data_IF_942598887874
#
_entry.id   IF_942598887874
#
_cell.length_a   1.000
_cell.length_b   1.000
_cell.length_c   1.000
_cell.angle_alpha   90.00
_cell.angle_beta   90.00
_cell.angle_gamma   90.00
#
_symmetry.space_group_name_H-M   'P 1'
#
loop_
_entity.id
_entity.type
_entity.pdbx_description
1 polymer ?
#
# COMPACT_ATOMS: atom_id res chain seq x y z
N UNK A 1 8.67 25.28 -6.24
CA UNK A 1 7.45 24.61 -6.40
C UNK A 1 7.94 22.66 -5.40
N UNK A 2 7.64 22.32 -4.70
CA UNK A 2 8.52 21.06 -4.13
C UNK A 2 7.71 20.21 -4.36
N UNK A 3 8.27 19.41 -5.75
CA UNK A 3 7.77 18.37 -6.26
C UNK A 3 6.98 17.24 -5.22
N UNK A 4 5.89 17.22 -4.97
CA UNK A 4 5.21 16.07 -4.30
C UNK A 4 5.61 15.11 -4.76
N UNK A 5 6.61 14.46 -4.19
CA UNK A 5 7.26 12.68 -4.92
C UNK A 5 6.07 11.76 -4.59
N UNK A 6 5.64 11.42 -5.54
CA UNK A 6 4.85 10.31 -5.39
C UNK A 6 5.60 9.18 -4.46
N UNK A 7 4.83 8.87 -3.58
CA UNK A 7 5.43 7.75 -2.87
C UNK A 7 5.05 6.50 -3.45
N UNK A 8 6.62 5.52 -3.78
CA UNK A 8 7.13 4.10 -4.08
C UNK A 8 7.06 3.51 -3.56
N UNK A 9 6.93 1.89 -3.30
CA UNK A 9 6.66 0.39 -2.98
C UNK A 9 8.32 0.75 -2.09
N UNK A 10 9.45 1.29 -2.24
CA UNK A 10 10.38 1.77 -1.63
C UNK A 10 10.61 2.34 -0.63
N UNK A 11 9.92 3.87 -0.45
CA UNK A 11 9.50 4.02 0.64
C UNK A 11 8.87 3.94 1.68
N UNK A 12 8.22 3.45 1.40
CA UNK A 12 7.04 2.46 2.81
C UNK A 12 7.39 1.37 2.49
N UNK A 13 7.62 0.45 3.72
CA UNK A 13 8.53 -0.65 3.72
C UNK A 13 7.07 -1.51 4.47
N UNK A 14 6.79 -2.16 3.21
CA UNK A 14 5.43 -3.45 3.27
C UNK A 14 4.17 -2.94 2.24
N UNK A 15 4.54 -1.63 1.46
CA UNK A 15 3.44 -1.18 0.28
C UNK A 15 4.07 -2.45 -1.01
N UNK A 16 4.87 -3.02 -0.66
CA UNK A 16 5.39 -3.89 -1.72
C UNK A 16 5.12 -5.24 -1.13
N UNK A 17 4.76 -6.15 -2.47
CA UNK A 17 4.64 -7.34 -2.10
C UNK A 17 5.81 -7.88 -2.07
N UNK A 18 7.40 -7.80 -2.88
CA UNK A 18 8.49 -8.17 -2.70
C UNK A 18 8.23 -9.50 -3.86
N UNK A 19 7.50 -9.38 -5.07
CA UNK A 19 7.24 -11.05 -5.41
C UNK A 19 6.78 -11.85 -5.18
N UNK A 20 6.35 -11.84 -3.59
CA UNK A 20 5.48 -12.63 -2.73
C UNK A 20 3.95 -13.07 -3.07
N UNK A 21 3.03 -13.85 -3.31
CA UNK A 21 2.08 -14.25 -3.66
C UNK A 21 1.07 -13.48 -2.40
N UNK A 22 0.01 -12.58 -2.85
CA UNK A 22 -0.38 -12.18 -1.47
C UNK A 22 -1.33 -13.70 -0.43
N UNK A 23 -1.66 -14.47 -0.94
CA UNK A 23 -2.04 -15.35 -0.26
C UNK A 23 -0.84 -16.07 0.97
N UNK A 24 0.29 -15.89 0.68
CA UNK A 24 1.31 -16.07 1.49
C UNK A 24 1.83 -15.14 2.85
N UNK A 25 0.85 -13.85 2.71
CA UNK A 25 1.55 -13.00 3.11
C UNK A 25 0.23 -13.01 4.42
N UNK A 26 0.75 -12.18 5.60
CA UNK A 26 -0.34 -11.52 7.02
C UNK A 26 -1.75 -11.17 6.71
N UNK A 27 -2.34 -11.53 7.46
CA UNK A 27 -3.61 -10.40 7.64
C UNK A 27 -3.34 -8.95 7.42
N UNK A 28 -2.31 -8.66 8.32
CA UNK A 28 -1.75 -7.25 8.30
C UNK A 28 -0.84 -6.64 7.30
N UNK A 29 0.01 -7.49 6.52
CA UNK A 29 0.28 -7.30 5.43
C UNK A 29 -0.33 -6.86 4.56
N UNK A 30 -1.64 -7.42 3.96
CA UNK A 30 -2.31 -6.90 3.26
C UNK A 30 -3.17 -5.77 3.14
N UNK A 31 -3.69 -6.02 4.66
CA UNK A 31 -4.54 -4.44 5.16
C UNK A 31 -3.88 -3.45 5.04
N UNK A 32 -2.48 -3.33 5.01
CA UNK A 32 -1.24 -2.32 4.72
C UNK A 32 -1.27 -2.13 3.62
N UNK A 33 -0.92 -3.20 2.56
CA UNK A 33 -0.48 -2.63 1.33
C UNK A 33 -2.14 -2.08 0.57
N UNK A 34 -2.85 -2.71 1.26
CA UNK A 34 -4.48 -1.98 0.36
C UNK A 34 -4.83 -0.48 1.02
N UNK A 35 -4.62 -0.23 2.17
CA UNK A 35 -4.80 1.40 3.07
C UNK A 35 -3.17 1.91 1.98
N UNK A 36 -1.96 1.31 1.44
CA UNK A 36 -1.26 2.71 0.92
C UNK A 36 -1.71 2.45 -0.42
N UNK A 37 -3.11 2.01 -1.07
CA UNK A 37 -3.88 2.50 -2.17
C UNK A 37 -5.03 2.91 -2.18
N UNK A 38 -5.46 3.90 -0.52
CA UNK A 38 -6.60 4.44 -0.51
C UNK A 38 -7.64 3.38 -0.22
N UNK A 39 -7.39 2.24 0.01
CA UNK A 39 -8.83 1.15 0.61
C UNK A 39 -9.06 1.22 1.49
N UNK A 40 -10.51 1.04 1.64
CA UNK A 40 -11.09 1.42 2.98
C UNK A 40 -11.29 0.28 3.63
N UNK A 41 -10.91 -0.92 3.54
CA UNK A 41 -10.74 -1.82 3.88
C UNK A 41 -11.89 -2.54 4.37
N UNK A 42 -13.01 -1.52 4.00
CA UNK A 42 -14.40 -1.75 4.71
C UNK A 42 -15.10 -3.27 3.86
N UNK A 43 -15.83 -3.85 4.96
CA UNK A 43 -16.08 -5.24 4.62
C UNK A 43 -15.25 -6.59 4.84
N UNK A 44 -13.60 -6.23 4.29
CA UNK A 44 -12.75 -7.24 4.56
C UNK A 44 -12.86 -8.05 5.50
N UNK A 45 -13.26 -8.92 6.21
CA UNK A 45 -13.50 -9.87 7.83
C UNK A 45 -12.24 -10.79 7.56
N UNK A 46 -11.78 -11.69 6.55
CA UNK A 46 -11.40 -12.13 6.21
C UNK A 46 -10.08 -12.16 5.20
N UNK A 47 -8.77 -13.61 5.31
CA UNK A 47 -7.53 -13.16 4.79
C UNK A 47 -7.98 -13.64 3.09
N UNK A 48 -9.18 -14.20 2.72
CA UNK A 48 -9.36 -14.78 1.67
C UNK A 48 -9.98 -13.60 1.18
N UNK A 49 -10.63 -12.59 1.66
CA UNK A 49 -11.07 -11.19 1.03
C UNK A 49 -9.87 -10.49 0.80
N UNK A 50 -9.12 -10.09 1.74
CA UNK A 50 -8.08 -9.02 1.45
C UNK A 50 -7.37 -9.78 0.56
N UNK A 51 -6.69 -11.28 0.29
CA UNK A 51 -6.11 -11.31 -0.69
C UNK A 51 -6.71 -11.19 -2.25
N UNK A 52 -8.14 -11.98 -2.17
CA UNK A 52 -8.65 -11.57 -3.50
C UNK A 52 -8.93 -9.72 -4.24
N UNK A 53 -8.95 -9.00 -3.01
CA UNK A 53 -8.68 -7.69 -3.29
C UNK A 53 -7.54 -7.16 -3.91
N UNK A 54 -6.14 -7.55 -2.69
CA UNK A 54 -5.18 -7.00 -3.87
C UNK A 54 -4.62 -7.42 -4.57
N UNK A 55 -5.52 -8.88 -5.24
CA UNK A 55 -4.85 -9.27 -6.65
C UNK A 55 -5.73 -8.31 -7.39
N UNK A 56 -7.17 -7.96 -7.33
CA UNK A 56 -8.03 -6.87 -8.13
C UNK A 56 -7.21 -5.51 -8.36
N UNK A 57 -6.65 -5.13 -7.03
CA UNK A 57 -5.86 -4.16 -7.90
C UNK A 57 -4.91 -4.09 -8.33
N UNK A 58 -3.79 -5.20 -8.58
CA UNK A 58 -3.18 -5.64 -9.24
C UNK A 58 -3.32 -6.31 -10.94
N UNK A 59 -4.47 -6.54 -11.19
CA UNK A 59 -5.36 -6.54 -12.02
C UNK A 59 -5.61 -5.46 -12.76
N UNK A 60 -5.93 -4.40 -12.03
CA UNK A 60 -6.36 -3.31 -12.70
C UNK A 60 -5.74 -2.28 -13.02
N UNK A 61 -4.10 -2.77 -12.74
CA UNK A 61 -3.28 -1.58 -12.76
C UNK A 61 -3.00 -0.54 -11.99
N UNK A 62 -3.60 -0.86 -10.40
CA UNK A 62 -3.68 0.05 -9.37
C UNK A 62 -3.03 0.31 -8.12
N UNK A 63 -1.64 -0.93 -8.54
CA UNK A 63 -1.05 -0.81 -7.55
C UNK A 63 0.16 -0.08 -7.70
N UNK A 64 -0.08 0.66 -8.92
CA UNK A 64 1.10 2.16 -8.61
C UNK A 64 1.23 3.00 -8.09
N UNK A 65 -0.28 2.98 -7.73
CA UNK A 65 -0.80 4.35 -7.04
C UNK A 65 -0.68 4.56 -5.65
N UNK A 66 0.78 5.06 -4.61
CA UNK A 66 0.71 4.58 -3.51
C UNK A 66 0.56 6.18 -2.78
N UNK A 67 -0.18 5.56 -1.82
CA UNK A 67 -0.63 7.01 -0.89
C UNK A 67 -0.09 6.78 0.19
N UNK A 68 0.33 7.35 1.17
CA UNK A 68 0.65 7.27 2.41
C UNK A 68 -0.68 6.79 3.87
N UNK A 69 -0.49 5.63 4.30
CA UNK A 69 -1.27 4.70 5.05
C UNK A 69 -1.77 5.56 6.24
N UNK A 70 -0.62 6.54 6.82
CA UNK A 70 -0.42 6.88 7.88
C UNK A 70 -1.21 8.76 7.87
N UNK A 71 -1.96 8.66 9.05
CA UNK A 71 -2.45 10.07 8.69
C UNK A 71 -1.74 11.48 9.08
N UNK A 72 -0.97 11.03 9.58
CA UNK A 72 0.35 11.70 9.46
C UNK A 72 1.38 12.14 8.51
N UNK A 73 0.92 11.68 7.52
CA UNK A 73 1.85 11.36 6.16
C UNK A 73 3.66 11.23 6.47
N UNK A 74 3.93 10.35 7.55
CA UNK A 74 5.36 9.91 8.25
C UNK A 74 6.02 9.75 7.00
N UNK A 75 5.58 8.83 5.91
CA UNK A 75 6.58 8.75 4.70
C UNK A 75 6.70 9.29 3.86
N UNK A 76 5.60 10.71 3.50
CA UNK A 76 5.74 11.74 2.84
C UNK A 76 6.42 12.64 3.64
N UNK A 77 6.69 12.93 4.54
CA UNK A 77 7.64 13.73 5.33
C UNK A 77 9.10 13.59 5.49
N UNK A 78 9.08 12.30 5.61
CA UNK A 78 10.35 11.45 5.63
C UNK A 78 10.98 11.18 4.45
N UNK A 79 10.42 11.78 3.06
CA UNK A 79 10.67 11.61 1.97
C UNK A 79 11.36 13.06 1.42
N UNK A 80 10.43 14.04 2.04
CA UNK A 80 10.70 15.46 1.89
C UNK A 80 11.58 16.18 2.90
N UNK A 81 12.16 14.95 3.30
CA UNK A 81 13.16 15.80 4.60
C UNK A 81 15.30 15.05 3.90
N UNK A 82 14.56 14.18 2.95
CA UNK A 82 15.90 13.50 2.10
C UNK A 82 16.16 14.19 0.83
N UNK A 83 15.48 15.20 0.98
CA UNK A 83 15.75 16.27 -0.26
C UNK A 83 16.54 17.52 0.08
#
# INVERSE_FOLDING_TARGET
MAASRALTEDDIPGASLRGRSPATLKNEELRFWLKCRGDTLKGLKTKAQLVKRVEEYIKEGRDQNIVDPDPDSIYTKRKERLV
#
